data_IF_775376598607
#
_entry.id   IF_775376598607
#
_cell.length_a   1.000
_cell.length_b   1.000
_cell.length_c   1.000
_cell.angle_alpha   90.00
_cell.angle_beta   90.00
_cell.angle_gamma   90.00
#
_symmetry.space_group_name_H-M   'P 1'
#
loop_
_entity.id
_entity.type
_entity.pdbx_description
1 polymer ?
#
# COMPACT_ATOMS: atom_id res chain seq x y z
N UNK A 1 -4.87 2.46 10.53
CA UNK A 1 -4.18 1.83 10.00
C UNK A 1 -5.19 0.61 9.90
N UNK A 2 -5.71 -0.06 9.66
CA UNK A 2 -6.55 -1.66 9.22
C UNK A 2 -5.53 -2.72 8.78
N UNK A 3 -4.82 -2.88 9.98
CA UNK A 3 -3.70 -4.14 9.84
C UNK A 3 -4.42 -5.72 9.43
N UNK A 4 -4.14 -6.39 8.49
CA UNK A 4 -5.24 -7.33 8.91
C UNK A 4 -3.53 -8.96 8.65
N UNK A 5 -3.84 -10.01 8.53
CA UNK A 5 -2.96 -10.86 8.11
C UNK A 5 -3.23 -11.85 7.05
N UNK A 6 -2.33 -12.08 6.36
CA UNK A 6 -2.00 -12.92 5.09
C UNK A 6 -1.54 -14.19 5.59
N UNK A 7 -0.99 -14.95 4.78
CA UNK A 7 -0.50 -16.17 4.63
C UNK A 7 0.15 -16.77 2.58
N UNK A 8 1.29 -17.34 2.25
CA UNK A 8 1.65 -17.50 0.83
C UNK A 8 2.26 -18.58 1.71
N UNK A 9 2.23 -19.64 0.17
CA UNK A 9 2.94 -21.17 0.52
C UNK A 9 3.77 -21.22 -0.94
N UNK A 10 3.23 -20.94 -1.99
CA UNK A 10 3.99 -20.44 -3.26
C UNK A 10 4.17 -18.80 -3.35
N UNK A 11 5.65 -18.36 -3.72
CA UNK A 11 6.36 -16.81 -3.55
C UNK A 11 5.31 -16.13 -4.22
N UNK A 12 4.41 -16.09 -5.11
CA UNK A 12 3.87 -15.10 -5.67
C UNK A 12 2.55 -13.93 -5.37
N UNK A 13 1.98 -14.67 -4.05
CA UNK A 13 0.58 -13.62 -4.09
C UNK A 13 0.33 -13.94 -2.35
N UNK A 14 0.50 -12.61 -1.65
CA UNK A 14 -0.37 -12.26 -0.31
C UNK A 14 -1.57 -12.54 -0.30
N UNK A 15 -2.61 -13.49 -1.43
CA UNK A 15 -3.87 -13.33 -1.49
C UNK A 15 -4.96 -14.23 -0.98
N UNK A 16 -4.40 -15.23 -0.34
CA UNK A 16 -4.97 -16.48 0.23
C UNK A 16 -5.84 -16.20 1.51
N UNK A 17 -6.23 -14.62 1.29
CA UNK A 17 -7.33 -14.04 2.17
C UNK A 17 -6.79 -13.23 3.47
N UNK A 18 -7.42 -12.05 3.67
CA UNK A 18 -6.79 -11.49 4.98
C UNK A 18 -7.79 -11.80 5.74
N UNK A 19 -7.47 -12.05 7.15
CA UNK A 19 -7.54 -12.23 8.03
C UNK A 19 -7.60 -11.03 9.03
N UNK A 20 -8.33 -11.16 10.44
CA UNK A 20 -8.31 -9.91 11.43
C UNK A 20 -7.41 -10.38 12.33
N UNK A 21 -7.15 -11.75 12.50
CA UNK A 21 -5.33 -12.30 13.91
C UNK A 21 -4.72 -13.19 12.85
N UNK A 22 -3.58 -12.80 13.48
CA UNK A 22 -2.58 -13.88 12.81
C UNK A 22 -2.82 -15.17 13.14
N UNK A 23 -3.28 -15.91 14.30
CA UNK A 23 -4.08 -17.50 14.61
C UNK A 23 -4.83 -17.88 12.98
N UNK A 24 -5.70 -16.52 12.85
CA UNK A 24 -6.65 -17.27 11.78
C UNK A 24 -5.86 -17.56 10.38
N UNK A 25 -5.11 -16.86 9.73
CA UNK A 25 -4.28 -16.77 8.82
C UNK A 25 -3.30 -17.89 8.75
N UNK A 26 -2.48 -18.25 10.10
CA UNK A 26 -1.67 -19.96 10.79
C UNK A 26 -2.82 -20.82 10.17
N UNK A 27 -4.11 -20.86 10.62
CA UNK A 27 -4.90 -21.54 10.62
C UNK A 27 -5.42 -22.31 9.14
N UNK A 28 -5.67 -21.05 8.56
CA UNK A 28 -6.10 -21.23 6.96
C UNK A 28 -4.77 -21.22 6.30
N UNK A 29 -3.70 -20.96 7.06
CA UNK A 29 -2.60 -21.76 5.73
C UNK A 29 -2.25 -23.53 6.03
N UNK A 30 -2.02 -23.87 7.35
CA UNK A 30 -2.32 -25.53 7.59
C UNK A 30 -3.82 -26.01 7.09
N UNK A 31 -5.09 -25.72 6.79
CA UNK A 31 -5.75 -26.00 6.26
C UNK A 31 -6.49 -26.20 4.47
N UNK A 32 -5.34 -25.21 3.89
CA UNK A 32 -4.73 -25.50 2.27
C UNK A 32 -3.73 -26.10 2.19
N UNK A 33 -2.84 -26.03 3.11
CA UNK A 33 -2.26 -26.99 2.93
C UNK A 33 -2.22 -28.32 2.55
N UNK A 34 -3.27 -29.19 3.67
CA UNK A 34 -3.87 -30.65 3.72
C UNK A 34 -5.00 -30.45 2.49
N UNK A 35 -5.10 -29.48 1.56
CA UNK A 35 -5.90 -29.89 0.59
C UNK A 35 -5.01 -29.80 -0.63
N UNK A 36 -3.79 -28.83 -0.62
CA UNK A 36 -2.98 -28.53 -2.10
C UNK A 36 -1.71 -30.75 -1.72
N UNK A 37 -1.40 -31.38 -0.78
CA UNK A 37 -1.40 -32.60 -0.30
C UNK A 37 -1.80 -33.54 -1.20
N UNK A 38 -3.12 -32.83 -1.57
CA UNK A 38 -4.27 -34.22 -2.50
C UNK A 38 -4.41 -33.95 -3.65
N UNK A 39 -3.79 -32.85 -4.30
CA UNK A 39 -3.58 -32.04 -6.00
C UNK A 39 -2.43 -32.43 -6.28
N UNK A 40 -2.42 -34.00 -6.83
CA UNK A 40 -1.26 -34.88 -7.58
C UNK A 40 -0.01 -33.32 -7.95
N UNK A 41 1.15 -34.05 -8.02
CA UNK A 41 2.60 -33.38 -8.66
C UNK A 41 3.40 -31.90 -8.14
N UNK A 42 2.90 -31.84 -6.65
CA UNK A 42 3.97 -30.53 -6.17
C UNK A 42 4.67 -30.79 -5.31
N UNK A 43 6.19 -30.44 -5.25
CA UNK A 43 6.92 -30.91 -4.25
C UNK A 43 6.77 -30.36 -3.02
N UNK A 44 7.15 -31.33 -2.31
CA UNK A 44 6.40 -31.44 -0.32
C UNK A 44 6.65 -30.05 -0.14
N UNK A 45 5.40 -29.36 0.50
CA UNK A 45 5.23 -28.15 0.74
C UNK A 45 5.53 -28.32 2.92
N UNK A 46 6.86 -27.45 2.94
CA UNK A 46 6.98 -28.25 4.29
C UNK A 46 7.37 -27.07 5.14
N UNK A 47 6.65 -25.71 4.51
CA UNK A 47 6.71 -24.38 4.54
C UNK A 47 5.69 -23.56 4.52
N UNK A 48 5.29 -22.19 5.01
CA UNK A 48 4.07 -21.45 4.39
C UNK A 48 4.43 -19.99 5.56
N UNK A 49 4.58 -19.03 4.56
CA UNK A 49 4.81 -17.34 4.92
C UNK A 49 3.33 -17.18 6.00
N UNK A 50 3.50 -16.33 6.97
CA UNK A 50 2.50 -15.50 7.20
C UNK A 50 3.05 -14.30 7.50
N UNK A 51 1.94 -12.98 7.00
CA UNK A 51 2.49 -11.71 7.24
C UNK A 51 1.19 -10.89 7.87
N UNK A 52 1.94 -9.13 8.20
CA UNK A 52 0.88 -8.62 8.69
C UNK A 52 0.86 -7.61 7.09
N UNK A 53 -0.99 -7.98 6.73
CA UNK A 53 -0.93 -6.50 5.13
C UNK A 53 -1.46 -5.35 5.72
N UNK A 54 -0.66 -4.58 5.15
CA UNK A 54 -1.20 -3.25 5.24
C UNK A 54 -1.42 -2.77 3.90
N UNK A 55 -3.03 -1.94 3.80
CA UNK A 55 -2.93 -1.41 2.23
C UNK A 55 -2.08 0.34 2.35
N UNK A 56 -1.21 0.56 1.28
CA UNK A 56 -0.86 1.86 1.44
C UNK A 56 -1.52 2.93 0.88
N UNK A 57 -1.49 3.82 2.03
CA UNK A 57 -2.40 4.79 2.05
C UNK A 57 -1.69 5.72 1.10
N UNK A 58 -2.58 6.40 0.23
CA UNK A 58 -1.46 7.33 -0.46
C UNK A 58 -1.75 8.91 -0.11
N UNK A 59 -0.27 9.13 -0.19
CA UNK A 59 -0.51 10.66 0.46
C UNK A 59 0.80 11.39 -0.36
N UNK A 60 0.35 12.80 -0.48
CA UNK A 60 1.52 13.60 -1.35
C UNK A 60 1.67 15.28 -0.58
N UNK A 61 2.97 15.38 -0.36
CA UNK A 61 3.23 16.98 0.11
C UNK A 61 2.42 18.19 -1.02
N UNK A 62 1.60 19.16 -0.33
CA UNK A 62 1.58 20.04 -1.29
C UNK A 62 2.15 21.30 -1.48
N UNK A 63 3.44 21.10 -0.79
CA UNK A 63 4.31 21.78 -0.38
C UNK A 63 5.44 21.36 -2.09
N UNK A 64 5.51 20.07 -2.27
CA UNK A 64 6.50 19.98 -3.38
C UNK A 64 5.70 20.06 -4.79
N UNK A 65 4.56 20.19 -4.39
CA UNK A 65 3.70 20.51 -6.01
C UNK A 65 3.49 22.16 -6.28
N UNK A 66 3.42 23.02 -4.70
CA UNK A 66 3.86 24.74 -4.77
C UNK A 66 5.09 24.82 -5.53
N UNK A 67 6.16 24.34 -4.87
CA UNK A 67 7.49 24.43 -5.82
C UNK A 67 7.48 24.11 -6.92
N UNK A 68 7.10 23.17 -7.90
CA UNK A 68 7.08 22.42 -8.35
C UNK A 68 6.57 23.83 -9.49
N UNK A 69 5.47 24.14 -9.03
CA UNK A 69 4.93 25.22 -9.91
C UNK A 69 5.44 26.46 -9.99
N UNK A 70 6.30 27.35 -8.82
CA UNK A 70 7.12 27.92 -8.53
C UNK A 70 8.14 28.01 -9.89
N UNK A 71 8.71 27.04 -9.84
CA UNK A 71 10.21 26.24 -10.74
C UNK A 71 9.52 26.87 -12.25
N UNK A 72 8.38 26.21 -12.23
CA UNK A 72 7.58 26.29 -13.80
C UNK A 72 7.53 28.14 -14.03
N UNK A 73 7.16 28.33 -13.17
CA UNK A 73 6.91 29.81 -13.80
C UNK A 73 8.26 30.72 -13.97
N UNK A 74 8.99 30.05 -12.91
CA UNK A 74 10.47 30.67 -12.67
C UNK A 74 10.90 30.79 -14.43
N UNK A 75 10.82 29.14 -15.05
CA UNK A 75 11.61 28.64 -16.01
C UNK A 75 10.67 30.09 -17.25
N UNK A 76 9.40 30.29 -17.15
CA UNK A 76 8.62 31.32 -17.97
C UNK A 76 8.57 32.36 -18.07
N UNK A 77 9.07 33.06 -16.75
CA UNK A 77 9.05 34.47 -16.60
C UNK A 77 10.41 35.04 -15.92
N UNK A 78 10.33 34.37 -15.50
CA UNK A 78 12.34 35.07 -14.88
C UNK A 78 11.99 34.94 -13.32
N UNK A 79 12.81 35.75 -13.02
CA UNK A 79 12.96 36.28 -11.85
C UNK A 79 11.72 37.15 -11.19
N UNK A 80 11.05 37.56 -11.73
CA UNK A 80 9.78 38.98 -11.51
C UNK A 80 8.95 37.82 -10.96
N UNK A 81 8.68 36.43 -11.12
CA UNK A 81 7.95 35.53 -10.43
C UNK A 81 8.53 34.23 -9.18
N UNK A 82 9.92 34.86 -8.67
CA UNK A 82 10.68 34.04 -7.93
C UNK A 82 9.82 34.44 -6.51
N UNK A 83 9.43 32.81 -6.03
CA UNK A 83 9.26 33.01 -4.45
C UNK A 83 7.86 33.47 -4.08
N UNK A 84 6.67 33.47 -5.35
CA UNK A 84 5.52 33.95 -5.22
C UNK A 84 4.66 32.49 -3.87
N UNK A 85 5.69 31.41 -4.38
CA UNK A 85 4.64 30.30 -2.97
C UNK A 85 5.30 30.96 -1.75
N UNK A 86 6.36 31.54 -1.68
CA UNK A 86 6.39 31.99 -0.12
C UNK A 86 5.64 32.73 0.74
N UNK A 87 5.03 33.42 0.32
CA UNK A 87 3.76 34.13 0.47
C UNK A 87 3.00 33.39 0.90
N UNK A 88 2.37 32.25 0.46
CA UNK A 88 1.50 31.62 1.22
C UNK A 88 1.28 30.97 2.85
N UNK A 89 0.51 31.26 3.34
CA UNK A 89 0.35 30.77 4.71
C UNK A 89 0.19 29.13 5.25
N UNK A 90 0.87 28.73 6.15
CA UNK A 90 0.58 27.37 6.45
C UNK A 90 -1.01 26.46 6.35
N UNK A 91 -1.92 27.84 6.90
CA UNK A 91 -3.39 27.24 6.97
C UNK A 91 -3.67 26.99 5.64
N UNK A 92 -3.32 28.24 4.65
CA UNK A 92 -3.76 28.38 3.00
C UNK A 92 -3.39 26.64 2.11
N UNK A 93 -1.46 26.55 2.73
CA UNK A 93 -1.15 24.87 2.52
C UNK A 93 -2.24 24.05 3.13
N UNK A 94 -2.12 24.21 4.35
CA UNK A 94 -3.78 23.05 4.66
C UNK A 94 -4.88 22.57 4.09
N UNK A 95 -5.35 23.86 3.84
CA UNK A 95 -6.85 23.78 2.75
C UNK A 95 -6.18 23.36 1.49
N UNK A 96 -5.19 23.35 0.76
CA UNK A 96 -5.25 23.24 -0.56
C UNK A 96 -4.46 21.76 -0.58
N UNK A 97 -3.91 21.16 0.54
CA UNK A 97 -3.70 20.01 0.98
C UNK A 97 -4.83 18.83 1.04
N UNK A 98 -5.95 19.46 1.83
CA UNK A 98 -7.32 19.13 1.87
C UNK A 98 -7.68 18.94 0.73
N UNK A 99 -7.81 19.99 -0.47
CA UNK A 99 -8.56 19.75 -1.55
C UNK A 99 -7.71 18.55 -2.19
N UNK A 100 -6.85 19.06 -2.67
CA UNK A 100 -5.88 18.14 -3.59
C UNK A 100 -6.16 16.66 -3.35
N UNK A 101 -6.30 15.92 -1.49
CA UNK A 101 -5.88 14.47 -1.35
C UNK A 101 -7.48 13.94 -1.43
N UNK A 102 -8.58 15.42 -1.18
CA UNK A 102 -9.94 14.76 -1.55
C UNK A 102 -10.03 14.20 -3.01
N UNK A 103 -9.58 15.06 -3.78
CA UNK A 103 -9.77 15.04 -5.53
C UNK A 103 -9.01 13.54 -6.07
N UNK A 104 -8.03 13.65 -5.46
CA UNK A 104 -6.90 12.74 -6.07
C UNK A 104 -8.38 11.56 -5.49
N UNK A 105 -8.46 11.01 -4.49
CA UNK A 105 -9.04 10.23 -3.70
C UNK A 105 -10.36 9.38 -4.32
N UNK A 106 -11.21 10.71 -5.03
CA UNK A 106 -11.93 10.84 -6.47
C UNK A 106 -12.15 9.82 -7.46
N UNK A 107 -10.58 10.48 -7.85
CA UNK A 107 -10.18 10.12 -9.24
C UNK A 107 -9.54 8.41 -9.05
N UNK A 108 -9.42 8.49 -7.93
CA UNK A 108 -8.70 6.87 -8.14
C UNK A 108 -10.03 5.89 -7.79
N UNK A 109 -11.35 6.07 -7.13
CA UNK A 109 -12.46 6.14 -7.00
C UNK A 109 -13.22 5.59 -8.09
N UNK A 110 -13.66 6.79 -9.04
CA UNK A 110 -13.37 6.95 -10.30
C UNK A 110 -13.31 5.87 -11.46
N UNK A 111 -12.31 6.15 -11.48
CA UNK A 111 -11.16 5.02 -12.26
C UNK A 111 -10.75 3.34 -11.83
N UNK A 112 -11.57 3.01 -10.69
CA UNK A 112 -10.59 2.02 -10.20
C UNK A 112 -9.07 2.01 -9.85
N UNK A 113 -8.45 3.09 -9.96
CA UNK A 113 -6.84 3.13 -10.17
C UNK A 113 -6.41 2.78 -8.92
N UNK A 114 -6.50 1.90 -7.80
CA UNK A 114 -6.81 1.59 -6.47
C UNK A 114 -5.27 0.98 -6.50
N UNK A 115 -4.22 1.44 -5.49
CA UNK A 115 -2.85 0.00 -5.73
C UNK A 115 -2.95 -1.12 -5.42
N UNK A 116 -2.54 -1.87 -6.34
CA UNK A 116 -2.81 -3.09 -6.39
C UNK A 116 -1.64 -4.22 -5.30
N UNK A 117 -0.87 -3.22 -4.99
CA UNK A 117 -0.07 -3.75 -4.16
C UNK A 117 0.10 -3.87 -2.90
N UNK A 118 0.46 -4.71 -1.77
CA UNK A 118 0.73 -4.40 0.00
C UNK A 118 1.70 -4.38 0.15
N UNK A 119 2.19 -3.63 1.36
CA UNK A 119 3.00 -3.36 2.26
C UNK A 119 3.12 -4.63 3.53
N UNK A 120 3.94 -5.53 3.32
CA UNK A 120 3.86 -7.07 4.18
C UNK A 120 5.11 -6.82 5.23
N UNK A 121 4.52 -6.64 6.50
CA UNK A 121 5.54 -6.35 7.45
C UNK A 121 5.46 -7.67 8.56
N UNK A 122 6.14 -7.73 9.54
CA UNK A 122 6.24 -8.87 10.48
C UNK A 122 5.97 -10.62 10.13
N UNK A 123 6.84 -10.55 8.75
CA UNK A 123 6.98 -12.01 8.08
C UNK A 123 7.33 -13.06 9.16
N UNK A 124 6.87 -14.13 8.85
CA UNK A 124 6.99 -15.19 10.26
C UNK A 124 7.29 -16.54 9.40
N UNK A 125 7.65 -17.43 8.98
CA UNK A 125 8.05 -18.47 8.69
C UNK A 125 7.29 -19.99 9.38
N UNK A 126 6.10 -20.10 9.21
CA UNK A 126 5.55 -21.57 9.71
C UNK A 126 5.96 -22.64 9.10
N UNK A 127 6.40 -23.58 9.80
CA UNK A 127 6.90 -24.91 9.71
C UNK A 127 5.40 -25.56 9.82
N UNK A 128 5.48 -26.79 8.51
CA UNK A 128 4.45 -27.63 9.11
C UNK A 128 5.04 -29.32 9.27
N UNK A 129 4.59 -29.98 10.35
CA UNK A 129 5.02 -30.82 10.80
C UNK A 129 4.77 -31.74 10.30
N UNK A 130 5.40 -32.92 9.82
CA UNK A 130 5.07 -34.17 9.34
C UNK A 130 4.39 -34.55 10.25
#
# INVERSE_FOLDING_TARGET
>A
MNKKWSFIIDREDWGNGLFSTKEDAIIAGHNLNNYTDKIENHEEITHFLVGQITEPEINFHVEAVLKTVDENYFDEYGEDVDGWYEGISEEDEEILQKMMMKTFKEWIEKTDNKPRFRIVENIEVIFLKK
#
